data_IF_636265267297
#
_entry.id   IF_636265267297
#
_cell.length_a   1.000
_cell.length_b   1.000
_cell.length_c   1.000
_cell.angle_alpha   90.00
_cell.angle_beta   90.00
_cell.angle_gamma   90.00
#
_symmetry.space_group_name_H-M   'P 1'
#
loop_
_entity.id
_entity.type
_entity.pdbx_description
1 polymer ?
#
# COMPACT_ATOMS: atom_id res chain seq x y z
N UNK A 1 -15.20 -29.68 13.10
CA UNK A 1 -14.69 -28.48 12.91
C UNK A 1 -14.69 -28.48 11.08
N UNK A 2 -15.36 -27.56 10.52
CA UNK A 2 -14.85 -27.41 8.92
C UNK A 2 -13.91 -26.61 8.58
N UNK A 3 -13.15 -26.93 7.16
CA UNK A 3 -12.17 -26.12 7.08
C UNK A 3 -12.70 -24.95 6.35
N UNK A 4 -11.59 -23.92 6.05
CA UNK A 4 -12.19 -22.48 5.39
C UNK A 4 -13.21 -22.60 4.04
N UNK A 5 -13.94 -22.32 3.53
CA UNK A 5 -14.97 -22.17 2.09
C UNK A 5 -14.23 -21.46 1.25
N UNK A 6 -13.35 -20.29 1.97
CA UNK A 6 -12.48 -19.47 0.60
C UNK A 6 -11.41 -20.38 -0.16
N UNK A 7 -11.27 -21.60 0.19
CA UNK A 7 -10.49 -22.23 -0.53
C UNK A 7 -9.93 -22.60 -1.62
N UNK A 8 -9.04 -22.35 -2.91
CA UNK A 8 -9.03 -22.13 -4.18
C UNK A 8 -8.62 -23.47 -4.74
N UNK A 9 -7.48 -23.94 -3.98
CA UNK A 9 -6.62 -24.73 -4.22
C UNK A 9 -6.70 -25.86 -3.22
N UNK A 10 -6.31 -26.88 -3.62
CA UNK A 10 -6.04 -28.45 -2.79
C UNK A 10 -4.67 -28.96 -2.61
N UNK A 11 -4.08 -29.00 -2.26
CA UNK A 11 -2.53 -29.88 -2.26
C UNK A 11 -2.56 -30.32 -0.53
N UNK A 12 -2.77 -31.42 -0.40
CA UNK A 12 -2.74 -32.35 0.42
C UNK A 12 -1.11 -32.44 1.03
N UNK A 13 -1.05 -32.10 1.95
CA UNK A 13 0.99 -32.41 2.65
C UNK A 13 0.92 -33.69 3.10
N UNK A 14 2.04 -34.17 2.78
CA UNK A 14 2.35 -35.66 2.50
C UNK A 14 1.86 -35.63 4.51
N UNK A 15 1.48 -37.02 4.86
CA UNK A 15 1.39 -37.16 6.15
C UNK A 15 2.64 -37.75 6.94
N UNK A 16 3.80 -37.68 6.87
CA UNK A 16 4.62 -37.17 7.23
C UNK A 16 5.38 -36.40 8.04
N UNK A 17 4.60 -35.36 7.65
CA UNK A 17 4.83 -33.38 7.72
C UNK A 17 3.72 -32.94 8.80
N UNK A 18 2.92 -33.65 9.02
CA UNK A 18 1.73 -33.30 10.38
C UNK A 18 1.38 -34.61 11.38
N UNK A 19 0.69 -34.57 12.41
CA UNK A 19 0.07 -35.02 12.74
C UNK A 19 -1.43 -34.92 12.74
N UNK A 20 -1.76 -36.54 12.66
CA UNK A 20 -3.05 -36.49 12.56
C UNK A 20 -3.97 -36.30 13.40
N UNK A 21 -5.02 -35.67 13.92
CA UNK A 21 -5.64 -35.65 14.98
C UNK A 21 -5.20 -33.66 15.46
N UNK A 22 -6.23 -33.37 16.48
CA UNK A 22 -5.59 -32.52 17.74
C UNK A 22 -6.10 -33.15 19.00
N UNK A 23 -5.10 -32.86 19.99
CA UNK A 23 -5.95 -32.98 21.03
C UNK A 23 -5.92 -31.93 21.92
N UNK A 24 -6.14 -30.46 21.51
CA UNK A 24 -6.40 -29.40 21.99
C UNK A 24 -7.44 -28.43 21.15
N UNK A 25 -8.07 -27.96 21.72
CA UNK A 25 -9.06 -27.13 21.24
C UNK A 25 -8.22 -25.71 20.31
N UNK A 26 -8.63 -24.74 18.77
CA UNK A 26 -8.05 -24.36 18.62
C UNK A 26 -8.65 -23.40 19.31
N UNK A 27 -7.23 -22.22 19.40
CA UNK A 27 -7.54 -20.84 20.26
C UNK A 27 -6.78 -19.85 19.71
N UNK A 28 -5.80 -19.95 18.94
CA UNK A 28 -5.04 -19.26 18.11
C UNK A 28 -4.83 -19.23 16.85
N UNK A 29 -4.97 -18.29 15.89
CA UNK A 29 -4.23 -17.79 14.38
C UNK A 29 -2.39 -17.60 14.17
N UNK A 30 -1.71 -18.17 13.29
CA UNK A 30 -0.39 -17.82 13.64
C UNK A 30 -0.12 -17.34 12.40
N UNK A 31 0.70 -16.34 11.86
CA UNK A 31 0.39 -15.74 10.48
C UNK A 31 2.27 -16.04 10.60
N UNK A 32 2.25 -16.53 9.80
CA UNK A 32 3.93 -17.01 8.57
C UNK A 32 3.67 -16.18 7.23
N UNK A 33 5.04 -15.91 6.86
CA UNK A 33 5.40 -16.11 5.22
C UNK A 33 6.32 -16.40 4.70
N UNK A 34 5.71 -16.98 3.42
CA UNK A 34 6.74 -18.26 2.80
C UNK A 34 8.14 -17.88 2.31
N UNK A 35 8.46 -16.91 2.83
CA UNK A 35 9.91 -16.25 2.41
C UNK A 35 10.14 -16.50 1.04
N UNK A 36 9.39 -16.12 0.13
CA UNK A 36 9.48 -16.60 -1.44
C UNK A 36 8.23 -15.92 -1.94
N UNK A 37 7.95 -15.10 -3.03
CA UNK A 37 7.30 -14.91 -4.16
C UNK A 37 6.60 -16.66 -4.51
N UNK A 38 5.41 -17.20 -4.38
CA UNK A 38 5.15 -18.48 -4.68
C UNK A 38 3.44 -18.09 -4.74
N UNK A 39 3.05 -18.98 -5.52
CA UNK A 39 1.66 -19.49 -5.69
C UNK A 39 0.86 -20.37 -4.52
N UNK A 40 -0.02 -20.44 -3.97
CA UNK A 40 -0.64 -21.55 -3.44
C UNK A 40 -0.21 -22.97 -3.88
N UNK A 41 -0.36 -23.18 -4.73
CA UNK A 41 0.02 -24.32 -5.38
C UNK A 41 1.26 -25.17 -5.10
N UNK A 42 2.51 -23.89 -5.57
CA UNK A 42 3.75 -24.27 -5.02
C UNK A 42 4.55 -24.47 -3.36
N UNK A 43 3.73 -23.51 -2.86
CA UNK A 43 3.73 -23.11 -1.44
C UNK A 43 3.08 -25.25 -1.02
N UNK A 44 1.96 -25.28 -1.27
CA UNK A 44 1.38 -26.84 -0.86
C UNK A 44 2.24 -27.86 -1.77
N UNK A 45 2.99 -27.83 -3.20
CA UNK A 45 3.80 -29.06 -3.31
C UNK A 45 5.47 -29.07 -2.37
N UNK A 46 5.25 -27.77 -1.96
CA UNK A 46 6.76 -28.33 -0.66
C UNK A 46 6.61 -29.02 0.76
N UNK A 47 5.15 -28.84 1.25
CA UNK A 47 4.58 -29.87 1.95
C UNK A 47 4.20 -30.79 1.51
N UNK A 48 3.96 -31.37 0.38
CA UNK A 48 3.11 -32.88 0.00
C UNK A 48 5.21 -33.71 -0.74
N UNK A 49 5.79 -33.00 -0.42
CA UNK A 49 7.38 -33.98 -0.20
C UNK A 49 7.31 -34.91 1.38
N UNK A 50 7.32 -36.17 1.09
CA UNK A 50 7.93 -37.11 2.37
C UNK A 50 9.01 -36.61 2.84
N UNK A 51 9.61 -36.09 4.55
CA UNK A 51 10.18 -36.05 5.20
C UNK A 51 10.43 -34.75 5.49
N UNK A 52 9.75 -33.63 4.66
CA UNK A 52 9.92 -31.75 5.03
C UNK A 52 10.06 -31.54 6.40
N UNK A 53 9.03 -32.58 7.11
CA UNK A 53 9.36 -32.16 8.86
C UNK A 53 8.69 -30.89 9.02
N UNK A 54 7.70 -30.52 7.97
CA UNK A 54 6.65 -29.04 8.27
C UNK A 54 5.85 -29.09 7.22
N UNK A 55 4.99 -28.60 7.90
CA UNK A 55 3.37 -28.18 7.46
C UNK A 55 3.03 -26.69 7.65
N UNK A 56 1.55 -26.37 7.16
CA UNK A 56 0.38 -25.49 7.22
C UNK A 56 -0.58 -25.60 7.00
N UNK A 57 -1.63 -25.25 7.84
CA UNK A 57 -3.08 -25.44 7.11
C UNK A 57 -3.30 -25.22 6.07
N UNK A 58 -2.89 -23.70 5.87
CA UNK A 58 -3.06 -22.43 5.08
C UNK A 58 -2.00 -21.97 4.43
N UNK A 59 -2.14 -21.70 3.43
CA UNK A 59 -1.07 -20.61 2.59
C UNK A 59 -1.71 -19.88 1.56
N UNK A 60 -1.30 -18.54 1.17
CA UNK A 60 -2.02 -17.56 0.29
C UNK A 60 -1.01 -17.05 -0.85
N UNK A 61 -1.23 -17.68 -1.78
CA UNK A 61 -0.36 -17.09 -3.04
C UNK A 61 -0.19 -15.46 -3.95
N UNK A 62 0.74 -15.21 -3.68
CA UNK A 62 1.00 -13.44 -4.68
C UNK A 62 -0.28 -13.05 -5.47
N UNK A 63 -1.09 -14.54 -6.11
CA UNK A 63 -2.46 -13.91 -6.64
C UNK A 63 -3.44 -13.61 -5.90
N UNK A 64 -3.48 -14.14 -4.64
CA UNK A 64 -4.40 -13.94 -3.46
C UNK A 64 -5.06 -15.28 -3.73
N UNK A 65 -5.02 -16.04 -3.94
CA UNK A 65 -6.02 -17.60 -4.16
C UNK A 65 -4.99 -18.08 -2.60
N UNK A 66 -6.37 -18.85 -2.40
CA UNK A 66 -6.13 -20.08 -0.87
C UNK A 66 -5.75 -21.06 -1.41
N UNK A 67 -4.76 -21.96 -0.69
CA UNK A 67 -4.16 -23.18 -0.46
C UNK A 67 -4.81 -23.37 1.08
N UNK A 68 -5.01 -25.05 1.08
CA UNK A 68 -5.33 -25.73 2.00
C UNK A 68 -4.09 -26.77 1.97
N UNK A 69 -3.60 -27.47 2.99
CA UNK A 69 -2.55 -28.16 3.15
C UNK A 69 -2.73 -29.30 4.26
N UNK A 70 -3.18 -29.18 5.55
CA UNK A 70 -3.65 -29.56 6.31
C UNK A 70 -4.99 -29.22 6.75
N UNK A 71 -5.72 -30.15 7.27
CA UNK A 71 -6.99 -30.53 7.60
C UNK A 71 -6.91 -29.36 9.03
N UNK A 72 -8.21 -28.75 9.44
CA UNK A 72 -7.82 -27.67 10.74
C UNK A 72 -8.35 -28.82 11.90
N UNK A 73 -8.78 -29.72 11.31
CA UNK A 73 -9.05 -31.05 12.68
C UNK A 73 -7.49 -31.73 12.59
N UNK A 74 -6.58 -31.50 12.33
CA UNK A 74 -5.24 -32.39 12.48
C UNK A 74 -4.56 -31.45 12.52
N UNK A 75 -2.93 -31.48 13.12
CA UNK A 75 -1.97 -30.36 13.95
C UNK A 75 -0.68 -30.11 12.70
N UNK A 76 -0.73 -29.06 12.14
CA UNK A 76 0.34 -28.83 10.90
C UNK A 76 1.24 -28.37 12.32
N UNK A 77 2.53 -28.78 11.32
CA UNK A 77 4.14 -28.55 12.34
C UNK A 77 4.71 -27.13 11.55
N UNK A 78 4.13 -26.15 11.74
CA UNK A 78 5.04 -24.94 11.30
C UNK A 78 5.37 -24.03 12.40
N UNK A 79 4.99 -23.87 14.18
CA UNK A 79 5.39 -22.80 14.73
C UNK A 79 6.95 -23.13 15.20
N UNK A 80 7.51 -24.19 15.01
CA UNK A 80 8.80 -25.16 15.84
C UNK A 80 8.54 -25.46 16.92
N UNK A 81 7.48 -25.25 17.64
CA UNK A 81 6.81 -25.30 19.07
C UNK A 81 5.19 -26.04 19.26
N UNK A 82 5.88 -27.06 19.71
CA UNK A 82 4.32 -28.12 20.15
C UNK A 82 3.26 -27.50 20.27
N UNK A 83 3.95 -27.02 21.56
CA UNK A 83 1.79 -26.61 22.12
C UNK A 83 1.44 -25.36 21.67
N UNK A 84 2.38 -24.74 20.18
CA UNK A 84 1.50 -23.57 19.53
C UNK A 84 1.15 -24.28 18.67
N UNK A 85 1.54 -25.65 17.93
CA UNK A 85 1.31 -26.38 16.96
C UNK A 85 -0.45 -26.56 17.39
N UNK A 86 -0.18 -27.56 18.36
CA UNK A 86 -1.43 -28.19 18.47
C UNK A 86 -2.63 -27.07 18.78
N UNK A 87 -2.66 -25.90 19.31
CA UNK A 87 -4.04 -24.78 19.61
C UNK A 87 -3.73 -24.24 18.39
N UNK A 88 -3.06 -24.11 17.20
CA UNK A 88 -3.17 -22.77 15.96
C UNK A 88 -3.58 -23.53 15.07
N UNK A 89 -4.03 -22.61 14.46
CA UNK A 89 -4.26 -22.38 12.76
C UNK A 89 -3.35 -21.40 12.23
N UNK A 90 -2.90 -22.23 11.16
CA UNK A 90 -1.27 -21.49 10.88
C UNK A 90 -2.02 -21.19 9.07
N UNK A 91 -0.87 -19.90 8.78
CA UNK A 91 -1.50 -19.32 7.52
C UNK A 91 0.36 -18.96 6.83
N UNK A 92 0.97 -19.62 5.47
CA UNK A 92 1.75 -18.68 5.30
C UNK A 92 1.07 -18.21 3.98
N UNK A 93 2.01 -16.54 4.16
CA UNK A 93 1.66 -15.73 2.96
C UNK A 93 2.65 -15.39 2.03
N UNK A 94 2.66 -15.40 0.76
CA UNK A 94 3.39 -15.06 -0.27
C UNK A 94 4.08 -13.61 0.04
N UNK A 95 5.15 -13.66 -0.59
CA UNK A 95 5.78 -11.99 -0.48
C UNK A 95 5.50 -11.62 -1.65
N UNK A 96 5.99 -10.40 -1.84
CA UNK A 96 5.80 -9.98 -3.47
C UNK A 96 6.79 -9.86 -3.70
N UNK A 97 7.51 -10.00 -2.89
CA UNK A 97 9.13 -9.46 -3.21
C UNK A 97 10.12 -10.30 -2.40
N UNK A 98 11.78 -10.82 -2.85
CA UNK A 98 12.00 -11.47 -1.71
C UNK A 98 13.01 -10.48 -1.18
N UNK A 99 13.75 -10.36 0.09
CA UNK A 99 14.46 -9.80 1.27
C UNK A 99 13.81 -8.36 1.35
N UNK A 100 14.71 -7.49 2.19
CA UNK A 100 14.18 -6.30 3.00
C UNK A 100 13.25 -6.81 3.82
N UNK A 101 11.79 -5.83 3.56
CA UNK A 101 11.27 -5.86 4.95
C UNK A 101 9.76 -7.25 4.25
N UNK A 102 10.20 -8.12 3.49
CA UNK A 102 9.35 -8.96 3.07
C UNK A 102 7.77 -8.48 2.14
N UNK A 103 7.62 -7.82 1.97
CA UNK A 103 6.54 -7.01 1.65
C UNK A 103 5.71 -8.29 1.04
N UNK A 104 4.18 -7.59 1.13
CA UNK A 104 3.30 -8.70 0.73
C UNK A 104 2.22 -8.16 -0.47
N UNK A 105 1.83 -8.47 -1.35
CA UNK A 105 1.22 -7.55 -2.16
C UNK A 105 -0.21 -7.79 -1.78
N UNK A 106 -1.01 -6.55 -2.17
CA UNK A 106 -2.66 -6.51 -1.76
C UNK A 106 -3.38 -7.66 -2.13
N UNK A 107 -3.16 -8.14 -2.73
CA UNK A 107 -4.43 -9.85 -3.52
C UNK A 107 -4.31 -10.43 -2.21
N UNK A 108 -2.62 -11.25 -1.53
CA UNK A 108 -2.16 -11.95 -0.84
C UNK A 108 -2.77 -11.14 0.42
N UNK A 109 -2.15 -9.84 0.83
CA UNK A 109 -2.79 -9.39 2.05
C UNK A 109 -4.01 -8.93 2.59
N UNK A 110 -5.28 -8.96 1.66
CA UNK A 110 -6.65 -8.85 1.99
C UNK A 110 -7.29 -10.20 1.56
N UNK A 111 -6.68 -11.56 1.40
CA UNK A 111 -6.98 -12.60 1.28
C UNK A 111 -6.58 -13.04 2.98
N UNK A 112 -5.46 -13.04 3.20
CA UNK A 112 -5.09 -13.23 4.41
C UNK A 112 -6.27 -12.96 5.37
N UNK A 113 -6.69 -11.51 5.66
CA UNK A 113 -7.96 -10.84 6.06
C UNK A 113 -9.03 -11.54 6.25
N UNK A 114 -9.40 -11.86 5.05
CA UNK A 114 -10.59 -12.93 5.10
C UNK A 114 -10.22 -13.92 5.51
N UNK A 115 -9.12 -14.81 5.19
CA UNK A 115 -9.22 -16.37 5.86
C UNK A 115 -8.96 -16.15 7.33
N UNK A 116 -8.58 -15.10 8.33
CA UNK A 116 -8.02 -14.61 9.63
C UNK A 116 -9.88 -14.51 9.73
N UNK A 117 -11.01 -13.67 9.48
CA UNK A 117 -11.52 -13.39 9.60
C UNK A 117 -12.90 -14.90 10.11
N UNK A 118 -12.61 -15.82 8.85
CA UNK A 118 -13.02 -16.75 8.35
C UNK A 118 -12.72 -18.15 9.67
N UNK A 119 -11.56 -18.03 9.92
CA UNK A 119 -11.15 -18.91 10.54
C UNK A 119 -11.64 -18.55 12.12
N UNK A 120 -11.31 -17.46 12.99
CA UNK A 120 -11.82 -16.64 13.94
C UNK A 120 -13.01 -17.08 14.27
N UNK A 121 -13.89 -16.94 13.50
CA UNK A 121 -15.65 -17.06 13.31
C UNK A 121 -16.23 -18.43 13.21
N UNK A 122 -15.29 -19.72 12.75
CA UNK A 122 -15.91 -21.13 12.24
C UNK A 122 -15.15 -21.19 13.83
N UNK A 123 -14.39 -21.38 14.22
CA UNK A 123 -13.55 -21.66 15.50
C UNK A 123 -13.66 -20.81 17.01
N UNK A 124 -15.40 -20.01 16.52
CA UNK A 124 -15.31 -19.15 17.93
C UNK A 124 -13.99 -18.78 18.88
N UNK A 125 -13.40 -17.89 18.53
CA UNK A 125 -11.86 -17.33 18.85
C UNK A 125 -12.09 -15.62 19.46
N UNK A 126 -13.77 -15.08 19.22
CA UNK A 126 -14.17 -13.98 19.41
C UNK A 126 -13.38 -12.60 18.88
N UNK A 127 -12.95 -12.06 19.66
CA UNK A 127 -12.13 -10.64 19.79
C UNK A 127 -10.67 -10.98 19.30
N UNK A 128 -10.33 -10.86 17.60
CA UNK A 128 -8.72 -11.26 17.67
C UNK A 128 -8.03 -9.86 18.33
N UNK A 129 -6.97 -10.41 18.55
CA UNK A 129 -5.95 -9.30 20.06
C UNK A 129 -4.93 -10.00 19.44
N UNK A 130 -3.88 -8.89 18.75
CA UNK A 130 -2.61 -9.25 18.18
C UNK A 130 -1.68 -9.56 19.34
N UNK A 131 -0.63 -10.46 19.29
CA UNK A 131 0.10 -11.17 20.48
C UNK A 131 -0.85 -12.11 21.53
N UNK A 132 -2.33 -12.14 20.90
CA UNK A 132 -2.73 -13.18 22.15
C UNK A 132 -3.50 -14.52 21.65
N UNK A 133 -4.41 -14.19 20.67
CA UNK A 133 -5.26 -15.10 19.41
C UNK A 133 -4.91 -14.73 18.10
N UNK A 134 -4.19 -13.68 18.00
CA UNK A 134 -3.73 -13.73 17.10
C UNK A 134 -2.19 -13.10 16.80
N UNK A 135 -1.53 -14.43 16.79
CA UNK A 135 -0.13 -14.85 17.14
C UNK A 135 0.87 -14.58 15.59
N UNK A 136 2.31 -14.54 15.55
CA UNK A 136 3.24 -14.71 14.55
C UNK A 136 4.45 -15.83 15.28
N UNK A 137 4.78 -16.65 14.28
CA UNK A 137 5.96 -17.35 14.66
C UNK A 137 7.25 -16.70 15.52
N UNK A 138 7.77 -16.04 15.22
CA UNK A 138 9.12 -15.00 15.88
C UNK A 138 8.43 -15.31 17.47
N UNK A 139 7.22 -15.56 18.06
CA UNK A 139 6.78 -15.60 19.29
C UNK A 139 7.27 -16.80 19.77
N UNK A 140 7.22 -17.76 18.74
CA UNK A 140 7.84 -19.35 19.49
C UNK A 140 8.95 -19.84 19.37
N UNK A 141 10.00 -18.92 17.92
CA UNK A 141 10.76 -19.36 17.41
C UNK A 141 11.92 -18.60 17.66
N UNK A 142 13.13 -18.95 17.34
CA UNK A 142 14.32 -17.93 16.85
C UNK A 142 14.00 -17.34 15.22
N UNK A 143 13.39 -16.74 15.14
CA UNK A 143 13.36 -16.44 13.13
C UNK A 143 12.35 -15.17 12.95
N UNK A 144 12.83 -14.97 11.74
CA UNK A 144 12.48 -13.49 11.26
C UNK A 144 11.07 -13.84 10.75
N UNK A 145 10.47 -14.74 10.78
CA UNK A 145 9.13 -14.84 9.96
C UNK A 145 8.20 -13.89 10.94
N UNK A 146 6.90 -13.71 10.81
CA UNK A 146 6.30 -13.19 9.24
C UNK A 146 7.22 -12.11 8.43
N UNK A 147 8.57 -11.54 8.82
CA UNK A 147 9.16 -10.46 8.28
C UNK A 147 8.50 -9.60 8.75
N UNK A 148 9.24 -8.15 8.64
CA UNK A 148 8.79 -6.59 9.52
C UNK A 148 7.69 -6.15 8.45
N UNK A 149 7.75 -6.45 7.50
CA UNK A 149 6.13 -6.04 6.59
C UNK A 149 4.67 -6.62 7.03
N UNK A 150 4.85 -8.01 7.58
CA UNK A 150 3.48 -8.97 8.66
C UNK A 150 3.01 -8.05 9.63
N UNK A 151 4.84 -7.98 10.46
CA UNK A 151 4.47 -8.06 11.46
C UNK A 151 4.27 -6.69 11.95
N UNK A 152 4.78 -5.90 11.50
CA UNK A 152 4.39 -4.16 11.58
C UNK A 152 2.92 -4.25 11.31
N UNK A 153 2.26 -5.22 10.85
CA UNK A 153 0.48 -5.03 10.48
C UNK A 153 -0.07 -6.29 11.08
N UNK A 154 -0.18 -6.97 12.10
CA UNK A 154 -0.82 -7.70 12.87
C UNK A 154 -1.84 -7.36 13.64
N UNK A 155 -1.78 -5.97 13.83
CA UNK A 155 -2.62 -5.41 14.61
C UNK A 155 -3.98 -4.87 13.50
N UNK A 156 -3.23 -4.33 12.51
CA UNK A 156 -4.59 -4.61 11.54
C UNK A 156 -5.29 -5.33 11.20
N UNK A 157 -4.78 -6.47 10.97
CA UNK A 157 -4.91 -7.44 10.29
C UNK A 157 -6.06 -7.89 11.38
N UNK A 158 -5.77 -7.83 12.78
CA UNK A 158 -6.69 -8.09 14.07
C UNK A 158 -8.03 -7.38 13.55
N UNK A 159 -7.89 -6.25 13.82
CA UNK A 159 -9.22 -5.23 13.51
C UNK A 159 -10.22 -5.72 12.02
N UNK A 160 -9.30 -5.47 10.97
CA UNK A 160 -9.85 -5.65 10.01
C UNK A 160 -10.55 -6.85 9.79
N UNK A 161 -10.02 -7.66 10.74
CA UNK A 161 -10.61 -9.47 11.07
C UNK A 161 -11.83 -9.19 11.77
N UNK A 162 -12.18 -8.52 12.58
CA UNK A 162 -12.68 -8.15 13.95
C UNK A 162 -14.16 -7.54 13.24
N UNK A 163 -13.78 -6.35 12.13
CA UNK A 163 -14.75 -5.73 11.70
C UNK A 163 -15.13 -6.51 10.71
N UNK A 164 -14.84 -7.49 10.05
CA UNK A 164 -15.78 -8.39 9.02
C UNK A 164 -16.20 -9.80 9.96
N UNK A 165 -16.65 -9.48 11.23
CA UNK A 165 -17.05 -10.70 12.29
C UNK A 165 -17.51 -10.20 13.16
N UNK A 166 -17.58 -8.66 13.81
CA UNK A 166 -18.55 -7.83 14.31
C UNK A 166 -19.25 -7.18 14.18
N UNK A 167 -20.32 -7.30 12.74
CA UNK A 167 -21.25 -6.65 12.39
C UNK A 167 -20.80 -5.21 12.26
N UNK A 168 -19.47 -4.89 12.45
CA UNK A 168 -19.42 -3.41 11.66
C UNK A 168 -20.06 -3.10 10.39
N UNK A 169 -20.49 -2.77 9.89
CA UNK A 169 -21.40 -2.88 8.19
C UNK A 169 -20.47 -3.61 7.97
N UNK A 170 -21.02 -4.91 6.69
CA UNK A 170 -20.20 -6.02 6.34
C UNK A 170 -19.73 -4.96 5.49
N UNK A 171 -18.00 -5.40 4.87
CA UNK A 171 -16.97 -4.83 4.05
C UNK A 171 -18.55 -5.17 2.71
N UNK A 172 -19.34 -3.80 2.82
CA UNK A 172 -19.68 -3.31 1.32
C UNK A 172 -19.08 -4.07 0.46
N UNK A 173 -19.95 -5.40 -0.10
CA UNK A 173 -19.38 -5.79 -1.38
C UNK A 173 -18.75 -4.44 -2.06
N UNK A 174 -17.37 -4.57 -2.36
CA UNK A 174 -16.11 -4.06 -2.56
C UNK A 174 -16.91 -2.75 -3.42
N UNK A 175 -17.73 -1.77 -2.70
CA UNK A 175 -18.44 -1.16 -3.53
C UNK A 175 -17.46 -0.89 -5.25
N UNK A 176 -18.47 -1.60 -6.07
CA UNK A 176 -18.10 -0.28 -7.41
C UNK A 176 -17.77 1.08 -7.22
N UNK A 177 -16.87 1.54 -7.63
CA UNK A 177 -16.25 2.87 -6.87
C UNK A 177 -17.73 3.46 -7.18
N UNK A 178 -17.84 4.19 -6.10
CA UNK A 178 -19.30 4.93 -5.86
C UNK A 178 -18.78 6.60 -6.32
N UNK A 179 -17.84 6.48 -7.29
CA UNK A 179 -17.28 7.36 -8.09
C UNK A 179 -16.84 7.25 -9.34
N UNK A 180 -17.53 7.39 -10.70
CA UNK A 180 -16.74 7.13 -11.60
C UNK A 180 -15.13 7.73 -11.78
N UNK A 181 -14.11 7.15 -10.60
CA UNK A 181 -13.09 7.79 -10.80
C UNK A 181 -11.80 6.88 -11.90
N UNK A 182 -11.20 7.76 -12.86
CA UNK A 182 -10.33 7.69 -13.87
C UNK A 182 -8.92 8.19 -13.22
N UNK A 183 -7.89 7.77 -13.78
CA UNK A 183 -6.49 7.92 -14.07
C UNK A 183 -7.47 9.80 -14.90
N UNK A 184 -6.36 10.88 -13.99
CA UNK A 184 -6.57 12.30 -14.72
C UNK A 184 -8.05 12.93 -13.48
N UNK A 185 -8.51 12.38 -12.45
CA UNK A 185 -9.44 13.09 -11.92
C UNK A 185 -8.71 13.75 -11.14
N UNK A 186 -9.37 14.93 -10.38
CA UNK A 186 -8.85 15.93 -9.62
C UNK A 186 -9.73 15.57 -8.30
N UNK A 187 -9.21 15.29 -7.37
CA UNK A 187 -9.51 14.66 -6.09
C UNK A 187 -9.56 15.47 -4.77
N UNK A 188 -10.07 15.50 -3.38
CA UNK A 188 -9.38 15.30 -2.43
C UNK A 188 -9.81 13.77 -1.24
N UNK A 189 -9.18 13.68 -0.47
CA UNK A 189 -9.80 12.95 0.65
C UNK A 189 -10.48 13.31 1.74
N UNK A 190 -11.24 12.28 1.92
CA UNK A 190 -12.90 12.88 2.89
C UNK A 190 -11.92 12.41 3.88
N UNK A 191 -11.30 11.79 4.62
CA UNK A 191 -10.29 11.62 5.59
C UNK A 191 -8.82 11.27 5.28
N UNK A 192 -7.93 12.89 5.92
CA UNK A 192 -6.74 12.44 5.15
C UNK A 192 -6.13 10.75 6.32
N UNK A 193 -6.33 9.84 5.45
CA UNK A 193 -5.45 8.72 5.71
C UNK A 193 -5.02 8.08 4.34
N UNK A 194 -4.42 7.78 4.32
CA UNK A 194 -3.36 6.68 3.12
C UNK A 194 -4.40 4.86 3.07
N UNK A 195 -3.98 3.90 1.92
CA UNK A 195 -4.80 3.18 1.90
C UNK A 195 -4.79 2.55 3.20
N UNK A 196 -3.42 2.07 3.68
CA UNK A 196 -3.31 1.85 4.87
C UNK A 196 -4.23 1.89 6.24
N UNK A 197 -4.68 3.23 6.04
CA UNK A 197 -5.09 4.14 7.42
C UNK A 197 -3.64 4.67 7.84
N UNK A 198 -2.59 5.31 7.74
CA UNK A 198 -1.86 6.18 8.04
C UNK A 198 -2.66 7.69 7.90
N UNK A 199 -2.16 8.40 8.72
CA UNK A 199 -2.64 9.83 8.95
C UNK A 199 -1.98 10.62 8.10
N UNK A 200 -2.29 11.38 6.90
CA UNK A 200 -1.73 11.92 6.16
C UNK A 200 -2.00 13.71 6.69
N UNK A 201 -1.39 14.76 6.30
CA UNK A 201 -1.29 16.45 6.45
C UNK A 201 -2.20 16.40 4.71
N UNK A 202 -2.96 17.31 5.12
CA UNK A 202 -3.45 17.96 3.83
C UNK A 202 -2.17 19.02 3.51
N UNK A 203 -1.76 19.34 2.36
CA UNK A 203 -0.68 19.74 1.92
C UNK A 203 -1.44 20.72 0.57
N UNK A 204 -2.05 20.03 0.05
CA UNK A 204 -2.66 21.37 -1.22
C UNK A 204 -4.60 20.99 -1.05
N UNK A 205 -5.00 21.78 -2.37
CA UNK A 205 -6.31 21.76 -2.39
C UNK A 205 -7.14 21.08 -3.25
N UNK A 206 -5.97 20.22 -3.94
CA UNK A 206 -6.65 18.81 -4.73
C UNK A 206 -5.68 18.14 -5.12
N UNK A 207 -5.15 16.91 -5.32
CA UNK A 207 -4.28 16.10 -5.91
C UNK A 207 -5.21 15.34 -7.16
N UNK A 208 -4.23 14.62 -8.11
CA UNK A 208 -5.02 14.51 -9.24
C UNK A 208 -4.55 12.93 -9.08
N UNK A 209 -5.49 12.06 -9.55
CA UNK A 209 -5.34 10.44 -9.64
C UNK A 209 -4.15 10.05 -10.67
N UNK A 210 -3.41 9.68 -10.56
CA UNK A 210 -2.20 9.07 -11.28
C UNK A 210 -2.44 7.42 -11.96
N UNK A 211 -2.61 6.63 -10.81
CA UNK A 211 -3.00 5.61 -11.06
C UNK A 211 -4.35 4.72 -10.36
N UNK A 212 -5.35 4.08 -11.04
CA UNK A 212 -5.81 3.47 -10.31
C UNK A 212 -6.33 2.02 -10.58
N UNK A 213 -6.20 1.27 -9.34
CA UNK A 213 -6.08 -0.19 -9.50
C UNK A 213 -7.39 -0.95 -8.59
N UNK A 214 -8.50 -1.30 -8.58
CA UNK A 214 -9.98 -1.61 -7.96
C UNK A 214 -10.41 0.03 -7.19
N UNK A 215 -10.04 -0.19 -6.09
CA UNK A 215 -10.16 0.63 -5.09
C UNK A 215 -9.27 1.43 -4.10
N UNK A 216 -7.88 0.91 -4.98
CA UNK A 216 -6.71 1.98 -4.86
C UNK A 216 -6.58 3.09 -5.52
N UNK A 217 -6.00 3.86 -5.31
CA UNK A 217 -5.79 5.16 -6.10
C UNK A 217 -4.33 5.80 -5.68
N UNK A 218 -3.48 6.24 -6.57
CA UNK A 218 -2.38 6.48 -6.23
C UNK A 218 -2.37 8.49 -6.66
N UNK A 219 -2.58 9.21 -5.53
CA UNK A 219 -2.53 10.59 -5.41
C UNK A 219 -1.23 11.05 -5.82
N UNK A 220 -1.37 12.34 -6.97
CA UNK A 220 0.18 12.76 -6.87
C UNK A 220 -0.67 14.44 -6.90
N UNK A 221 0.67 15.46 -6.96
CA UNK A 221 0.62 16.79 -6.98
C UNK A 221 1.78 17.65 -7.46
N UNK A 222 1.75 17.77 -8.56
CA UNK A 222 2.81 18.77 -9.16
C UNK A 222 3.81 17.90 -9.98
N UNK A 223 3.09 16.46 -10.35
CA UNK A 223 4.52 15.22 -10.40
C UNK A 223 4.35 14.10 -9.48
N UNK A 224 4.76 14.56 -8.34
CA UNK A 224 5.18 13.72 -6.78
C UNK A 224 4.21 13.09 -7.00
N UNK A 225 4.59 11.95 -5.83
CA UNK A 225 3.49 10.81 -5.65
C UNK A 225 2.95 11.59 -4.09
N UNK A 226 1.85 11.49 -3.64
CA UNK A 226 1.66 12.30 -2.77
C UNK A 226 1.22 10.76 -1.31
N UNK A 227 -0.33 10.05 -1.76
CA UNK A 227 -0.18 8.86 -1.16
C UNK A 227 -0.86 8.31 -2.10
N UNK A 228 -1.24 6.99 -1.81
CA UNK A 228 -1.97 5.84 -2.09
C UNK A 228 -3.55 5.92 -1.51
N UNK A 229 -4.27 5.85 -1.65
CA UNK A 229 -5.95 6.58 -1.00
C UNK A 229 -7.30 5.67 -1.22
N UNK A 230 -7.82 4.81 -0.36
CA UNK A 230 -8.97 4.10 -1.14
C UNK A 230 -10.11 5.27 -1.90
N UNK A 231 -10.56 4.41 -2.98
CA UNK A 231 -11.12 4.94 -3.60
C UNK A 231 -12.49 5.77 -3.08
N UNK A 232 -12.95 4.76 -1.55
CA UNK A 232 -14.03 5.29 -1.47
C UNK A 232 -13.99 6.42 -0.47
N UNK A 233 -12.46 7.23 0.05
CA UNK A 233 -12.50 7.97 0.42
C UNK A 233 -11.79 9.50 -0.02
N UNK A 234 -12.20 9.36 -1.33
CA UNK A 234 -12.44 10.32 -2.25
C UNK A 234 -13.29 10.93 -2.58
N UNK A 235 -13.58 12.21 -2.92
CA UNK A 235 -14.66 12.97 -3.50
C UNK A 235 -13.73 13.89 -4.47
N UNK A 236 -14.27 13.90 -5.73
CA UNK A 236 -13.95 14.50 -6.94
C UNK A 236 -14.19 16.00 -6.37
N UNK A 237 -13.30 16.81 -7.09
CA UNK A 237 -13.47 17.98 -7.08
C UNK A 237 -12.97 18.77 -8.40
N UNK A 238 -13.19 20.13 -8.88
CA UNK A 238 -13.41 20.44 -9.70
C UNK A 238 -11.96 21.03 -9.69
N UNK A 239 -10.95 21.22 -10.79
CA UNK A 239 -9.97 21.57 -11.27
C UNK A 239 -10.51 22.91 -10.49
N UNK A 240 -9.47 23.64 -9.83
CA UNK A 240 -9.55 25.23 -9.86
C UNK A 240 -9.60 26.05 -11.22
N UNK A 241 -10.62 26.46 -11.44
CA UNK A 241 -10.93 26.84 -13.18
C UNK A 241 -9.26 27.81 -13.60
N UNK A 242 -8.87 27.20 -14.76
CA UNK A 242 -7.34 27.06 -14.99
C UNK A 242 -7.35 28.69 -14.52
N UNK A 243 -6.23 28.96 -13.94
CA UNK A 243 -6.06 30.25 -13.44
C UNK A 243 -5.74 31.14 -14.90
N UNK A 244 -7.08 32.07 -15.15
CA UNK A 244 -7.15 32.82 -15.75
C UNK A 244 -6.01 33.17 -16.84
N UNK A 245 -6.05 32.19 -18.16
CA UNK A 245 -4.68 32.27 -18.87
C UNK A 245 -4.21 33.74 -19.19
N UNK A 246 -2.61 33.36 -18.30
CA UNK A 246 -1.68 34.88 -18.11
C UNK A 246 -2.07 35.56 -19.16
N UNK A 247 -2.60 36.80 -18.15
CA UNK A 247 -2.53 37.92 -19.27
C UNK A 247 -1.38 38.10 -20.20
N UNK A 248 -1.64 38.60 -21.58
CA UNK A 248 -0.82 38.23 -22.45
C UNK A 248 0.26 39.12 -21.74
N UNK A 249 1.63 38.21 -22.40
CA UNK A 249 3.15 38.61 -21.66
C UNK A 249 2.91 41.05 -22.22
N UNK A 250 2.99 41.43 -20.99
CA UNK A 250 2.76 42.77 -21.36
C UNK A 250 3.51 43.33 -22.41
N UNK A 251 3.17 43.68 -23.64
CA UNK A 251 3.66 43.97 -24.85
C UNK A 251 4.80 44.73 -24.95
N UNK A 252 6.19 43.66 -24.82
CA UNK A 252 7.31 44.26 -25.19
C UNK A 252 8.53 43.35 -24.65
N UNK A 253 8.27 41.78 -24.08
CA UNK A 253 9.20 41.20 -23.86
C UNK A 253 9.21 40.13 -24.68
N UNK A 254 10.18 38.70 -25.54
CA UNK A 254 10.93 38.35 -26.07
C UNK A 254 11.79 37.42 -25.92
N UNK A 255 11.59 35.82 -26.18
CA UNK A 255 12.70 35.14 -26.21
C UNK A 255 14.10 35.71 -26.83
N UNK A 256 15.24 36.18 -26.37
CA UNK A 256 16.28 36.66 -27.09
C UNK A 256 16.21 37.62 -26.32
N UNK A 257 15.14 38.51 -26.02
CA UNK A 257 15.52 40.18 -25.54
C UNK A 257 17.02 39.69 -24.31
N UNK A 258 18.07 41.21 -23.97
CA UNK A 258 18.51 41.43 -22.63
C UNK A 258 17.88 42.22 -22.07
N UNK A 259 17.94 41.55 -20.50
CA UNK A 259 17.00 42.40 -19.78
C UNK A 259 17.89 42.73 -18.50
N UNK A 260 17.82 43.70 -17.69
CA UNK A 260 17.89 44.02 -16.19
C UNK A 260 17.10 43.72 -15.36
N UNK A 261 17.18 42.71 -14.26
CA UNK A 261 16.42 42.88 -13.11
C UNK A 261 15.97 44.37 -12.38
N UNK A 262 14.71 44.70 -11.75
CA UNK A 262 14.47 45.92 -11.45
C UNK A 262 14.15 45.63 -10.24
N UNK A 263 13.86 44.67 -9.26
CA UNK A 263 13.69 43.94 -8.11
C UNK A 263 14.44 42.42 -8.21
N UNK A 264 15.12 42.15 -7.28
CA UNK A 264 15.73 41.06 -6.92
C UNK A 264 15.15 39.76 -6.57
N UNK A 265 13.51 39.14 -7.08
CA UNK A 265 13.53 38.33 -6.23
C UNK A 265 13.06 37.27 -7.71
N UNK A 266 13.00 35.77 -7.00
CA UNK A 266 11.88 34.95 -8.26
C UNK A 266 10.97 35.42 -8.11
N UNK A 267 10.32 34.23 -9.10
CA UNK A 267 8.58 34.39 -9.37
C UNK A 267 8.15 33.98 -8.49
N UNK A 268 8.39 33.48 -7.59
CA UNK A 268 7.69 32.61 -6.22
C UNK A 268 7.91 33.94 -5.07
N UNK A 269 9.03 34.64 -5.35
CA UNK A 269 9.26 35.94 -3.85
C UNK A 269 9.88 36.11 -3.45
N UNK A 270 10.98 34.88 -3.58
CA UNK A 270 12.51 34.20 -2.96
C UNK A 270 13.55 35.63 -3.26
N UNK A 271 14.52 35.90 -2.40
CA UNK A 271 15.51 36.75 -2.98
C UNK A 271 16.68 36.35 -3.59
N UNK A 272 16.98 36.95 -4.54
CA UNK A 272 17.83 36.80 -5.53
C UNK A 272 19.38 37.34 -5.17
N UNK A 273 20.26 37.20 -5.77
CA UNK A 273 21.84 37.65 -5.88
C UNK A 273 21.85 37.59 -7.29
N UNK A 274 22.33 38.91 -7.56
CA UNK A 274 22.39 39.52 -8.59
C UNK A 274 24.09 38.82 -9.42
N UNK A 275 24.71 38.30 -10.48
CA UNK A 275 25.88 37.90 -10.45
C UNK A 275 26.42 38.39 -12.05
N UNK A 276 25.10 39.16 -12.68
CA UNK A 276 25.60 39.70 -14.21
C UNK A 276 24.84 41.06 -14.19
N UNK A 277 24.95 42.22 -15.13
CA UNK A 277 24.98 43.35 -15.10
C UNK A 277 23.75 43.07 -15.98
N UNK A 278 23.55 41.92 -17.19
CA UNK A 278 22.49 41.79 -18.28
C UNK A 278 22.36 40.38 -17.94
N UNK A 279 20.92 39.82 -18.48
CA UNK A 279 20.31 38.18 -18.78
C UNK A 279 19.55 38.47 -19.52
N UNK A 280 19.76 36.91 -20.56
CA UNK A 280 18.51 36.85 -21.55
C UNK A 280 17.89 36.07 -21.30
N UNK A 281 16.06 36.44 -21.91
CA UNK A 281 15.03 35.82 -21.91
C UNK A 281 15.73 34.39 -22.83
N UNK A 282 15.31 33.12 -22.00
CA UNK A 282 15.28 32.20 -22.28
C UNK A 282 14.26 31.49 -22.50
N UNK A 283 12.88 31.38 -22.07
CA UNK A 283 11.62 30.95 -22.03
C UNK A 283 11.18 32.46 -21.10
N UNK A 284 9.58 32.36 -22.12
CA UNK A 284 9.28 33.47 -21.36
C UNK A 284 7.38 32.71 -21.69
N UNK A 285 6.14 32.79 -20.28
CA UNK A 285 5.22 32.00 -20.40
C UNK A 285 4.30 33.33 -19.42
N UNK A 286 3.14 33.98 -20.29
CA UNK A 286 2.79 34.69 -19.63
C UNK A 286 3.39 36.03 -18.91
N UNK A 287 3.50 36.27 -17.87
CA UNK A 287 4.53 37.22 -17.00
C UNK A 287 5.56 36.63 -16.38
N UNK A 288 5.97 35.40 -16.53
CA UNK A 288 7.18 34.57 -16.01
C UNK A 288 8.44 34.57 -17.43
N UNK A 289 9.35 35.01 -17.11
CA UNK A 289 10.60 34.75 -17.60
C UNK A 289 11.72 34.00 -17.05
N UNK A 290 12.37 33.09 -17.81
CA UNK A 290 13.48 32.20 -17.26
C UNK A 290 14.53 32.75 -17.95
N UNK A 291 15.24 33.83 -16.99
CA UNK A 291 16.46 34.51 -17.37
C UNK A 291 18.19 33.38 -17.23
N UNK A 292 18.66 33.70 -18.09
CA UNK A 292 19.91 33.40 -18.14
C UNK A 292 21.14 34.16 -18.39
N UNK A 293 22.34 33.21 -17.75
CA UNK A 293 23.38 34.20 -17.95
C UNK A 293 24.58 33.29 -18.41
N UNK A 294 25.47 33.71 -19.20
CA UNK A 294 26.77 32.52 -19.51
C UNK A 294 26.31 31.16 -19.97
N UNK A 295 25.39 31.07 -20.42
CA UNK A 295 24.97 29.67 -20.93
C UNK A 295 24.10 28.70 -19.89
N UNK A 296 24.00 29.46 -18.81
CA UNK A 296 23.13 29.09 -17.68
C UNK A 296 22.07 29.76 -17.08
N UNK A 297 20.99 29.15 -16.83
CA UNK A 297 19.59 29.32 -16.16
C UNK A 297 20.42 30.12 -14.84
N UNK A 298 19.71 31.33 -14.62
CA UNK A 298 19.78 32.04 -13.59
C UNK A 298 18.44 31.96 -12.38
N UNK A 299 17.55 32.87 -13.01
CA UNK A 299 16.27 32.37 -12.64
C UNK A 299 15.16 32.45 -13.08
N UNK A 300 13.76 32.25 -12.77
CA UNK A 300 12.53 32.41 -12.89
C UNK A 300 12.47 34.40 -12.50
N UNK A 301 11.84 34.83 -13.16
CA UNK A 301 11.40 36.35 -12.59
C UNK A 301 10.29 36.32 -13.49
N UNK A 302 9.24 37.51 -12.94
CA UNK A 302 8.19 38.28 -13.02
C UNK A 302 8.60 39.30 -13.94
N UNK A 303 7.80 39.03 -15.20
CA UNK A 303 8.05 40.28 -16.30
C UNK A 303 7.67 41.99 -15.65
N UNK A 304 7.16 42.19 -14.89
CA UNK A 304 7.18 43.54 -13.62
C UNK A 304 8.22 43.85 -12.82
N UNK A 305 9.39 43.02 -12.83
CA UNK A 305 10.44 42.98 -12.20
C UNK A 305 11.58 42.52 -12.90
N UNK A 306 11.76 43.49 -14.16
CA UNK A 306 12.80 43.17 -15.20
C UNK A 306 12.08 44.56 -16.30
N UNK A 307 13.48 44.89 -16.72
CA UNK A 307 13.26 45.93 -17.91
C UNK A 307 14.22 45.77 -19.28
N UNK A 308 14.18 46.19 -20.46
CA UNK A 308 15.15 46.13 -21.35
C UNK A 308 16.50 46.75 -21.06
N UNK A 309 17.44 45.78 -21.51
CA UNK A 309 18.79 46.83 -20.95
C UNK A 309 19.10 47.75 -22.26
#
# INVERSE_FOLDING_TARGET
>A
MSNSSLVTVRVPAHPSNYTKGRNTKITDITIHHMAGVLSAQQCGNIFARAGRNGSSHYGIGNGGEIGQYVDESDTAWTNSNWPSNCRSVTIETSNSATGGEWPVGDAAYNSLIKLVADIAKRNGLGTLVAGKNLTWHSMFASTTCPGDYLRARISDIAKKANDINGGGPAPTPTPTPTGNFKVGDNVLPINYVDYNGTPLKKTRDYYTISQINGDRAVLTSGGDVYAAVNTNNLKKVDAPAPAPAPAPAPAGFKVGDVVVPTRLVDYNGTPLVQYDATYTISQINGDRAVLTARGAVWAAMNTKDIRKA
#
